data_IF_544508265493
#
_entry.id   IF_544508265493
#
_cell.length_a   1.000
_cell.length_b   1.000
_cell.length_c   1.000
_cell.angle_alpha   90.00
_cell.angle_beta   90.00
_cell.angle_gamma   90.00
#
_symmetry.space_group_name_H-M   'P 1'
#
loop_
_entity.id
_entity.type
_entity.pdbx_description
1 polymer ?
#
# COMPACT_ATOMS: atom_id res chain seq x y z
N UNK A 1 24.26 4.29 -19.70
CA UNK A 1 22.75 3.99 -19.35
C UNK A 1 21.69 4.54 -18.33
N UNK A 2 20.86 4.91 -18.29
CA UNK A 2 20.08 5.27 -17.95
C UNK A 2 19.39 4.24 -16.36
N UNK A 3 19.07 4.83 -15.38
CA UNK A 3 18.43 3.54 -14.46
C UNK A 3 17.22 3.23 -15.43
N UNK A 4 16.44 4.15 -15.60
CA UNK A 4 14.94 3.89 -16.29
C UNK A 4 15.37 2.72 -17.65
N UNK A 5 16.44 3.35 -18.54
CA UNK A 5 17.01 2.19 -19.96
C UNK A 5 17.21 0.93 -19.34
N UNK A 6 17.81 0.97 -18.19
CA UNK A 6 18.61 -0.51 -17.55
C UNK A 6 17.36 -1.23 -17.45
N UNK A 7 16.41 -0.80 -16.76
CA UNK A 7 14.97 -1.72 -16.45
C UNK A 7 14.44 -1.78 -17.68
N UNK A 8 13.94 -1.12 -18.27
CA UNK A 8 13.16 -1.29 -19.66
C UNK A 8 13.81 -2.61 -20.56
N UNK A 9 15.27 -2.17 -20.77
CA UNK A 9 16.01 -2.86 -21.52
C UNK A 9 16.03 -4.68 -20.55
N UNK A 10 16.15 -4.66 -19.53
CA UNK A 10 15.75 -6.06 -18.91
C UNK A 10 14.84 -6.67 -19.15
N UNK A 11 13.45 -5.76 -19.08
CA UNK A 11 12.20 -6.35 -19.34
C UNK A 11 12.03 -6.41 -20.92
N UNK A 12 12.55 -6.02 -21.60
CA UNK A 12 12.58 -6.13 -22.99
C UNK A 12 13.61 -7.71 -23.54
N UNK A 13 14.14 -8.00 -23.04
CA UNK A 13 15.25 -9.33 -23.09
C UNK A 13 16.11 -8.64 -23.81
N UNK A 14 16.72 -7.23 -23.88
CA UNK A 14 17.38 -6.35 -24.64
C UNK A 14 19.05 -6.41 -24.04
N UNK A 15 19.25 -7.13 -23.18
CA UNK A 15 21.00 -7.07 -22.11
C UNK A 15 21.22 -6.02 -21.85
N UNK A 16 20.83 -5.46 -20.62
CA UNK A 16 20.76 -4.31 -19.90
C UNK A 16 22.62 -4.62 -19.62
N UNK A 17 23.27 -3.11 -19.09
CA UNK A 17 24.41 -3.41 -18.93
C UNK A 17 25.11 -3.58 -17.15
N UNK A 18 23.96 -3.96 -16.62
CA UNK A 18 23.78 -5.11 -15.03
C UNK A 18 22.48 -5.26 -14.39
N UNK A 19 22.38 -5.68 -13.90
CA UNK A 19 20.70 -6.51 -13.48
C UNK A 19 20.13 -5.15 -12.64
N UNK A 20 19.00 -4.90 -13.09
CA UNK A 20 18.42 -3.89 -12.52
C UNK A 20 17.98 -3.86 -10.69
N UNK A 21 18.26 -3.21 -9.84
CA UNK A 21 18.66 -2.99 -9.15
C UNK A 21 17.34 -2.43 -8.14
N UNK A 22 16.55 -2.51 -7.10
CA UNK A 22 15.57 -2.60 -6.30
C UNK A 22 16.01 -2.45 -4.77
N UNK A 23 16.26 -1.61 -4.57
CA UNK A 23 16.72 -1.09 -2.62
C UNK A 23 15.34 0.32 -2.22
N UNK A 24 15.31 -0.10 -1.40
CA UNK A 24 14.98 1.59 -0.30
C UNK A 24 16.22 2.38 0.16
N UNK A 25 16.74 2.60 -1.07
CA UNK A 25 18.25 3.57 -0.73
C UNK A 25 17.96 4.47 -2.17
N UNK A 26 17.93 5.56 -2.29
CA UNK A 26 17.50 6.20 -3.55
C UNK A 26 19.16 6.68 -4.21
N UNK A 27 20.10 6.52 -3.68
CA UNK A 27 21.52 6.24 -4.54
C UNK A 27 21.54 5.38 -5.22
N UNK A 28 20.99 3.89 -5.35
CA UNK A 28 21.77 2.97 -5.64
C UNK A 28 20.49 1.98 -6.53
N UNK A 29 19.39 2.72 -5.65
CA UNK A 29 18.01 1.90 -7.10
C UNK A 29 17.83 2.22 -8.02
N UNK A 30 17.51 1.48 -9.36
CA UNK A 30 17.33 1.76 -10.34
C UNK A 30 15.71 1.64 -10.11
N UNK A 31 14.80 1.23 -9.60
CA UNK A 31 13.14 1.00 -9.64
C UNK A 31 13.27 1.57 -8.23
N UNK A 32 11.75 2.49 -8.17
CA UNK A 32 11.15 3.38 -7.08
C UNK A 32 10.15 2.84 -6.93
N UNK A 33 9.82 1.93 -5.97
CA UNK A 33 8.31 1.67 -5.93
C UNK A 33 7.68 2.70 -5.06
N UNK A 34 6.51 3.44 -5.16
CA UNK A 34 5.67 4.22 -4.31
C UNK A 34 4.73 4.00 -3.96
N UNK A 35 4.54 4.13 -3.32
CA UNK A 35 3.35 3.74 -2.14
C UNK A 35 2.00 4.61 -2.52
N UNK A 36 0.63 4.58 -1.68
CA UNK A 36 -0.08 5.28 -2.17
C UNK A 36 -0.36 5.83 -0.54
N UNK A 37 -0.72 7.09 -0.35
CA UNK A 37 -1.13 8.01 0.49
C UNK A 37 -2.63 7.48 1.13
N UNK A 38 -2.48 7.50 2.40
CA UNK A 38 -3.85 7.48 3.30
C UNK A 38 -5.25 8.82 2.18
N UNK A 39 -6.10 8.68 2.63
CA UNK A 39 -6.99 9.95 2.00
C UNK A 39 -6.28 11.07 2.92
N UNK A 40 -6.83 11.78 2.67
CA UNK A 40 -6.17 13.31 3.36
C UNK A 40 -7.19 13.67 3.99
N UNK A 41 -8.12 13.23 4.35
CA UNK A 41 -9.38 13.65 5.47
C UNK A 41 -9.53 12.47 6.55
N UNK A 42 -8.75 11.12 6.24
CA UNK A 42 -8.56 10.46 6.89
C UNK A 42 -7.77 10.40 7.93
N UNK A 43 -8.58 10.55 9.42
CA UNK A 43 -7.65 11.25 10.79
C UNK A 43 -8.16 10.42 11.57
N UNK A 44 -7.87 9.08 11.96
CA UNK A 44 -8.28 8.19 12.96
C UNK A 44 -7.54 8.20 14.16
N UNK A 45 -7.85 8.23 15.61
CA UNK A 45 -7.28 8.52 16.56
C UNK A 45 -6.31 8.10 17.12
N UNK A 46 -5.43 6.80 16.75
CA UNK A 46 -4.26 5.86 16.33
C UNK A 46 -3.73 5.37 15.10
N UNK A 47 -3.49 6.00 14.04
CA UNK A 47 -3.35 6.04 12.42
C UNK A 47 -1.91 5.33 12.50
N UNK A 48 -2.17 3.69 11.44
CA UNK A 48 -1.24 3.36 11.41
C UNK A 48 0.17 4.11 10.37
N UNK A 49 -0.44 4.53 9.53
CA UNK A 49 0.26 5.19 8.37
C UNK A 49 1.75 5.84 9.08
N UNK A 50 1.39 7.53 10.02
CA UNK A 50 2.76 8.08 9.69
C UNK A 50 3.65 7.86 10.60
N UNK A 51 3.31 6.61 11.43
CA UNK A 51 5.02 5.95 11.63
C UNK A 51 5.90 5.56 10.86
N UNK A 52 5.25 4.58 9.83
CA UNK A 52 6.07 3.73 8.67
C UNK A 52 6.88 4.28 8.01
N UNK A 53 7.12 6.19 8.21
CA UNK A 53 7.90 6.69 7.32
C UNK A 53 8.57 7.66 7.91
N UNK A 54 9.48 7.94 8.14
CA UNK A 54 10.37 9.13 9.21
C UNK A 54 9.89 10.69 8.32
N UNK A 55 9.67 11.82 8.64
CA UNK A 55 8.93 12.82 8.21
C UNK A 55 9.96 13.30 6.72
N UNK A 56 10.99 12.93 6.53
CA UNK A 56 11.50 13.67 5.16
C UNK A 56 11.01 12.78 3.58
N UNK A 57 10.17 11.54 4.24
CA UNK A 57 9.90 11.01 3.13
C UNK A 57 8.09 11.54 3.03
N UNK A 58 8.30 12.52 3.72
CA UNK A 58 6.48 12.85 3.63
C UNK A 58 6.16 14.08 2.84
N UNK A 59 6.97 14.21 1.44
CA UNK A 59 6.95 15.08 0.94
C UNK A 59 5.23 15.02 0.08
N UNK A 60 4.97 16.30 0.35
CA UNK A 60 2.90 16.61 0.05
C UNK A 60 2.30 15.62 0.51
N UNK A 61 0.90 15.77 0.09
CA UNK A 61 0.13 14.40 0.25
C UNK A 61 -0.46 14.44 2.21
N UNK A 62 -0.86 13.47 2.82
CA UNK A 62 -1.41 13.23 3.84
C UNK A 62 -0.78 14.04 5.26
N UNK A 63 -1.66 14.63 5.95
CA UNK A 63 -0.60 14.95 7.15
C UNK A 63 -1.75 14.34 8.23
N UNK A 64 -1.71 13.87 9.41
CA UNK A 64 -2.21 13.90 10.60
C UNK A 64 -2.14 15.51 11.37
N UNK A 65 -3.64 15.53 11.34
CA UNK A 65 -3.33 17.10 11.96
C UNK A 65 -3.65 17.16 13.61
N UNK A 66 -3.62 16.29 14.15
CA UNK A 66 -3.49 15.55 15.51
C UNK A 66 -1.86 15.32 16.19
N UNK A 67 -1.80 15.94 17.29
CA UNK A 67 -0.06 15.45 17.85
C UNK A 67 -0.55 14.03 18.02
N UNK A 68 0.87 13.34 17.53
CA UNK A 68 0.99 12.23 17.47
C UNK A 68 0.96 11.34 19.16
N UNK A 69 0.74 10.62 19.47
CA UNK A 69 1.14 9.99 20.50
C UNK A 69 2.76 9.56 20.61
N UNK A 70 3.37 9.74 21.65
CA UNK A 70 4.94 9.30 21.97
C UNK A 70 5.46 8.31 21.96
N UNK A 71 4.16 7.39 22.37
CA UNK A 71 4.69 6.05 22.31
C UNK A 71 3.84 5.36 21.61
N UNK A 72 3.53 6.08 20.61
CA UNK A 72 2.61 5.24 18.85
C UNK A 72 3.53 4.31 18.69
N UNK A 73 4.65 3.95 18.71
CA UNK A 73 4.86 2.54 18.40
C UNK A 73 5.75 1.65 19.36
N UNK A 74 5.35 2.22 20.48
CA UNK A 74 5.25 1.06 21.72
C UNK A 74 4.90 -0.42 21.24
N UNK A 75 5.89 -1.25 21.83
CA UNK A 75 4.90 -2.79 22.22
C UNK A 75 3.67 -2.61 22.37
N UNK A 76 2.93 -3.73 21.65
CA UNK A 76 1.50 -4.26 21.94
C UNK A 76 0.83 -2.61 21.35
N UNK A 77 1.40 -1.53 21.22
CA UNK A 77 0.21 -0.91 20.98
C UNK A 77 -0.70 -0.84 19.46
N UNK A 78 -2.15 -0.80 19.77
CA UNK A 78 -2.96 -1.29 18.64
C UNK A 78 -3.11 0.41 17.58
N UNK A 79 -3.44 0.38 16.29
CA UNK A 79 -3.42 1.04 15.70
C UNK A 79 -3.89 0.89 14.58
N UNK A 80 -5.36 1.61 13.34
CA UNK A 80 -5.87 1.11 12.82
C UNK A 80 -5.39 1.68 11.38
N UNK A 81 -5.85 0.50 10.67
CA UNK A 81 -5.30 1.58 9.19
C UNK A 81 -6.94 1.58 7.89
N UNK A 82 -6.60 2.58 7.01
CA UNK A 82 -7.80 3.41 6.64
C UNK A 82 -8.66 2.06 6.06
N UNK A 83 -8.54 0.73 5.91
CA UNK A 83 -9.51 -0.62 5.66
C UNK A 83 -10.38 -0.97 7.35
N UNK A 84 -9.52 -0.14 8.38
CA UNK A 84 -10.44 -0.60 9.28
C UNK A 84 -9.75 -1.56 10.16
N UNK A 85 -8.34 -2.20 9.61
CA UNK A 85 -7.81 -3.72 10.22
C UNK A 85 -6.87 -2.82 11.45
N UNK A 86 -7.10 -3.70 12.69
CA UNK A 86 -6.21 -3.16 13.96
C UNK A 86 -4.91 -3.82 13.58
N UNK A 87 -3.41 -3.47 14.14
CA UNK A 87 -2.60 -3.65 13.72
C UNK A 87 -1.93 -3.55 14.85
N UNK A 88 -1.18 -4.50 15.61
CA UNK A 88 -0.50 -4.60 16.73
C UNK A 88 1.00 -4.84 16.41
N UNK A 89 1.45 -3.07 17.13
CA UNK A 89 3.24 -3.49 17.28
C UNK A 89 3.58 -4.49 17.45
N UNK A 90 5.09 -4.87 17.00
CA UNK A 90 5.52 -6.08 16.77
C UNK A 90 6.18 -6.11 18.39
N UNK A 91 6.98 -6.76 19.20
CA UNK A 91 8.30 -7.26 20.12
C UNK A 91 9.41 -6.97 19.03
N UNK A 92 10.42 -5.80 19.28
CA UNK A 92 11.53 -5.12 18.01
C UNK A 92 10.79 -4.66 16.84
N UNK A 93 11.58 -4.84 15.92
CA UNK A 93 11.62 -4.36 14.88
C UNK A 93 10.78 -4.59 13.64
N UNK A 94 10.03 -4.40 13.04
CA UNK A 94 8.61 -4.69 12.29
C UNK A 94 7.47 -4.24 11.85
N UNK A 95 6.71 -4.48 11.03
CA UNK A 95 5.19 -3.50 10.81
C UNK A 95 4.04 -3.92 11.59
N UNK A 96 4.62 -4.96 12.65
CA UNK A 96 3.29 -5.40 13.41
C UNK A 96 2.38 -6.65 12.98
N UNK A 97 1.46 -7.07 13.31
CA UNK A 97 -0.02 -8.13 12.99
C UNK A 97 -0.66 -7.39 13.12
N UNK A 98 -1.76 -8.02 12.58
CA UNK A 98 -3.89 -7.59 12.58
C UNK A 98 -3.83 -8.74 13.05
N UNK A 99 -4.58 -7.96 14.54
CA UNK A 99 -5.05 -8.58 15.32
C UNK A 99 -6.51 -8.19 15.57
N UNK A 100 -7.46 -6.82 14.86
CA UNK A 100 -8.31 -6.47 14.80
C UNK A 100 -9.34 -6.84 13.16
N UNK A 101 -9.83 -7.70 13.04
CA UNK A 101 -10.64 -7.46 11.14
C UNK A 101 -11.87 -7.51 11.28
N UNK A 102 -11.91 -6.09 10.46
CA UNK A 102 -13.36 -5.63 10.43
C UNK A 102 -14.28 -6.40 9.50
N UNK A 103 -14.08 -6.84 8.53
CA UNK A 103 -15.29 -7.82 8.58
C UNK A 103 -15.20 -9.58 8.98
N UNK A 104 -16.52 -9.26 9.82
CA UNK A 104 -16.29 -10.67 10.59
C UNK A 104 -17.64 -11.09 10.80
N UNK A 105 -18.78 -10.77 9.85
CA UNK A 105 -20.04 -11.52 9.09
C UNK A 105 -19.41 -11.34 7.07
N UNK A 106 -19.53 -12.42 6.83
CA UNK A 106 -20.13 -12.65 5.63
C UNK A 106 -21.53 -11.86 4.90
N UNK A 107 -22.41 -11.65 5.86
CA UNK A 107 -23.30 -10.92 5.57
C UNK A 107 -23.56 -8.97 5.47
N UNK A 108 -22.11 -8.77 5.57
CA UNK A 108 -22.01 -7.49 5.66
C UNK A 108 -20.89 -7.41 4.14
N UNK A 109 -20.51 -8.46 3.65
CA UNK A 109 -19.59 -8.38 2.72
C UNK A 109 -20.18 -7.31 1.45
N UNK A 110 -21.20 -6.93 1.18
CA UNK A 110 -21.87 -6.03 0.17
C UNK A 110 -21.92 -4.50 0.76
N UNK A 111 -21.76 -4.47 1.88
CA UNK A 111 -21.92 -3.20 2.49
C UNK A 111 -20.56 -2.69 3.32
N UNK A 112 -19.51 -3.79 3.33
CA UNK A 112 -18.03 -3.32 3.95
C UNK A 112 -17.56 -1.99 3.37
N UNK A 113 -17.52 -1.19 4.20
CA UNK A 113 -16.77 0.14 3.03
C UNK A 113 -15.08 -0.30 2.80
N UNK A 114 -15.12 0.28 1.37
CA UNK A 114 -13.75 0.08 0.84
C UNK A 114 -13.33 1.54 1.16
N UNK A 115 -12.12 1.98 1.61
CA UNK A 115 -11.59 3.18 1.26
C UNK A 115 -11.65 4.01 0.24
N UNK A 116 -12.20 5.02 -0.18
CA UNK A 116 -12.04 5.59 -1.90
C UNK A 116 -10.57 5.56 -2.84
N UNK A 117 -10.51 5.01 -3.76
CA UNK A 117 -9.33 4.81 -4.29
C UNK A 117 -9.04 6.21 -5.04
N UNK A 118 -10.00 6.95 -5.36
CA UNK A 118 -9.95 8.47 -5.98
C UNK A 118 -9.87 9.14 -5.04
N UNK A 119 -10.06 9.27 -3.69
CA UNK A 119 -10.04 9.97 -2.51
C UNK A 119 -8.53 10.86 -2.82
N UNK A 120 -8.77 12.30 -2.32
CA UNK A 120 -7.85 13.53 -2.23
C UNK A 120 -6.64 12.96 -1.34
N UNK A 121 -5.15 13.60 -1.92
CA UNK A 121 -4.08 13.08 -1.33
C UNK A 121 -3.65 11.88 -1.57
N UNK A 122 -4.00 10.97 -2.61
CA UNK A 122 -3.32 9.05 -2.58
C UNK A 122 -2.02 9.42 -3.57
N UNK A 123 -1.90 10.08 -4.35
CA UNK A 123 -0.94 9.77 -5.17
C UNK A 123 0.09 11.44 -5.31
N UNK A 124 0.03 12.22 -4.42
CA UNK A 124 0.59 13.15 -3.95
C UNK A 124 2.12 13.37 -3.70
N UNK A 125 2.62 11.91 -2.96
CA UNK A 125 4.07 11.41 -2.85
C UNK A 125 4.34 10.97 -4.33
N UNK A 126 3.58 10.26 -4.73
CA UNK A 126 4.23 9.75 -6.25
C UNK A 126 4.23 10.72 -7.07
N UNK A 127 3.35 11.85 -7.30
CA UNK A 127 3.73 12.76 -8.22
C UNK A 127 4.88 13.42 -8.00
N UNK A 128 4.86 13.74 -6.75
CA UNK A 128 6.53 14.74 -6.20
C UNK A 128 7.58 13.72 -6.84
N UNK A 129 8.14 12.36 -6.26
CA UNK A 129 8.80 12.03 -6.60
C UNK A 129 9.19 11.73 -8.17
N UNK A 130 7.94 11.29 -8.82
CA UNK A 130 7.61 11.54 -10.36
C UNK A 130 8.69 12.40 -11.09
N UNK A 131 8.66 13.50 -10.74
CA UNK A 131 9.12 14.74 -11.07
C UNK A 131 10.54 14.75 -10.53
N UNK A 132 10.78 14.28 -9.22
CA UNK A 132 12.42 14.78 -8.61
C UNK A 132 13.01 13.55 -9.24
N UNK A 133 12.24 12.50 -9.99
CA UNK A 133 13.30 11.23 -10.51
C UNK A 133 13.08 11.61 -11.93
N UNK A 134 12.66 12.11 -12.90
CA UNK A 134 12.21 12.23 -13.76
C UNK A 134 13.35 12.43 -15.03
N UNK A 135 13.17 11.45 -15.61
CA UNK A 135 14.38 11.38 -16.57
C UNK A 135 14.77 10.17 -16.38
N UNK A 136 15.89 9.87 -15.22
CA UNK A 136 16.45 9.08 -14.84
C UNK A 136 16.09 7.66 -14.19
N UNK A 137 15.37 7.76 -13.55
CA UNK A 137 14.84 6.61 -12.08
C UNK A 137 13.74 5.78 -13.24
N UNK A 138 13.35 4.30 -13.15
CA UNK A 138 12.07 3.74 -13.01
C UNK A 138 11.33 3.75 -12.03
N UNK A 139 10.76 4.79 -12.09
CA UNK A 139 9.43 5.10 -10.72
C UNK A 139 8.00 4.14 -11.50
N UNK A 140 7.59 3.53 -10.28
CA UNK A 140 6.67 2.28 -10.34
C UNK A 140 5.29 2.56 -9.26
N UNK A 141 4.01 2.52 -9.73
CA UNK A 141 2.91 2.17 -8.32
C UNK A 141 3.32 1.25 -7.72
N UNK A 142 3.03 1.43 -6.24
CA UNK A 142 3.11 0.12 -5.40
C UNK A 142 1.77 0.08 -4.95
N UNK A 143 1.20 -1.00 -4.90
CA UNK A 143 -0.27 -1.23 -4.22
C UNK A 143 -0.55 -2.11 -2.97
N UNK A 144 0.89 -1.98 -2.37
CA UNK A 144 1.38 -2.67 -0.90
C UNK A 144 0.98 -3.86 -0.74
N UNK A 145 -0.45 -4.60 -0.72
CA UNK A 145 -1.00 -5.88 0.21
C UNK A 145 -1.59 -6.54 -1.48
N UNK A 146 -1.34 -7.53 -1.71
CA UNK A 146 -2.18 -8.30 -2.65
C UNK A 146 -3.46 -8.48 -2.21
N UNK A 147 -4.02 -9.21 -2.98
CA UNK A 147 -5.79 -9.29 -3.02
C UNK A 147 -5.69 -10.61 -1.86
N UNK A 148 -4.74 -11.64 -1.87
CA UNK A 148 -4.79 -12.98 -0.81
C UNK A 148 -4.77 -11.63 0.95
N UNK A 149 -3.77 -11.16 0.94
CA UNK A 149 -3.06 -10.50 2.06
C UNK A 149 -4.14 -9.69 2.54
N UNK A 150 -5.08 -8.81 1.79
CA UNK A 150 -6.02 -7.48 1.89
C UNK A 150 -6.89 -9.10 2.38
N UNK A 151 -7.67 -9.77 1.76
CA UNK A 151 -8.78 -10.39 2.42
C UNK A 151 -8.54 -10.82 3.79
N UNK A 152 -6.82 -11.65 3.90
CA UNK A 152 -7.16 -12.13 4.95
C UNK A 152 -6.74 -10.71 6.34
N UNK A 153 -6.50 -9.84 5.94
CA UNK A 153 -6.28 -8.34 6.92
C UNK A 153 -7.84 -8.58 7.08
N UNK A 154 -9.04 -8.26 6.38
CA UNK A 154 -10.10 -7.91 6.44
C UNK A 154 -11.12 -8.95 7.37
N UNK A 155 -10.42 -10.27 6.87
CA UNK A 155 -11.60 -11.73 7.35
C UNK A 155 -10.78 -12.31 8.50
N UNK A 156 -9.45 -12.21 9.01
CA UNK A 156 -8.70 -12.80 9.76
C UNK A 156 -8.03 -13.80 8.84
N UNK A 157 -6.48 -14.58 9.22
CA UNK A 157 -5.85 -15.77 8.17
C UNK A 157 -6.83 -16.86 8.23
N UNK A 158 -7.09 -17.25 9.95
CA UNK A 158 -7.63 -18.55 9.73
C UNK A 158 -8.70 -18.41 9.29
N UNK A 159 -9.69 -18.32 9.43
CA UNK A 159 -11.18 -17.33 8.63
C UNK A 159 -11.03 -17.80 7.27
N UNK A 160 -10.10 -16.59 6.67
CA UNK A 160 -9.57 -16.45 4.96
C UNK A 160 -10.05 -17.72 4.79
N UNK A 161 -8.87 -18.67 5.11
CA UNK A 161 -8.10 -19.73 4.96
C UNK A 161 -9.08 -21.12 4.72
N UNK A 162 -9.87 -21.18 6.21
CA UNK A 162 -10.95 -22.02 5.97
C UNK A 162 -12.00 -21.31 4.88
N UNK A 163 -12.67 -20.52 4.72
CA UNK A 163 -13.12 -19.76 4.00
C UNK A 163 -13.36 -20.14 2.42
N UNK A 164 -12.34 -20.19 2.21
CA UNK A 164 -11.61 -20.79 0.65
C UNK A 164 -11.95 -22.00 0.16
N UNK A 165 -11.86 -23.03 1.27
CA UNK A 165 -13.09 -24.24 1.09
C UNK A 165 -14.39 -24.35 1.35
N UNK A 166 -14.98 -23.73 2.32
CA UNK A 166 -15.83 -23.73 2.64
C UNK A 166 -17.03 -22.66 1.98
N UNK A 167 -16.85 -21.67 1.80
CA UNK A 167 -17.53 -20.30 0.69
C UNK A 167 -16.95 -20.04 -0.10
N UNK A 168 -16.44 -20.64 -0.90
CA UNK A 168 -15.61 -20.15 -2.25
C UNK A 168 -15.85 -19.17 -3.04
N UNK A 169 -17.52 -19.63 -2.95
CA UNK A 169 -17.75 -18.07 -3.66
C UNK A 169 -18.11 -16.70 -2.45
N UNK A 170 -18.24 -16.69 -1.87
CA UNK A 170 -17.70 -15.45 -0.38
C UNK A 170 -16.33 -14.95 -0.90
N UNK A 171 -15.56 -16.03 -0.74
CA UNK A 171 -14.29 -15.63 -0.70
C UNK A 171 -13.85 -15.18 -2.31
N UNK A 172 -14.22 -15.65 -2.99
CA UNK A 172 -14.05 -15.14 -4.28
C UNK A 172 -14.88 -13.64 -4.53
N UNK A 173 -16.30 -13.62 -4.03
CA UNK A 173 -16.76 -11.98 -4.36
C UNK A 173 -15.60 -11.00 -3.46
N UNK A 174 -15.24 -11.25 -2.41
CA UNK A 174 -14.32 -10.69 -0.86
C UNK A 174 -13.19 -10.15 -2.45
N UNK A 175 -12.62 -11.19 -2.78
CA UNK A 175 -11.59 -10.81 -3.79
C UNK A 175 -11.70 -9.75 -5.26
N UNK A 176 -13.16 -10.02 -5.91
CA UNK A 176 -13.84 -9.34 -7.37
C UNK A 176 -13.69 -7.83 -6.93
N UNK A 177 -14.18 -7.70 -5.25
CA UNK A 177 -14.67 -6.48 -4.72
C UNK A 177 -13.09 -5.71 -4.24
N UNK A 178 -12.63 -6.36 -3.89
CA UNK A 178 -10.92 -5.74 -3.71
C UNK A 178 -10.09 -5.35 -5.24
N UNK A 179 -10.18 -6.68 -6.12
CA UNK A 179 -9.88 -5.96 -7.41
C UNK A 179 -10.12 -5.03 -7.75
N UNK A 180 -11.71 -4.46 -7.99
CA UNK A 180 -12.70 -4.16 -8.95
C UNK A 180 -13.12 -2.46 -8.24
N UNK A 181 -12.96 -2.56 -6.83
CA UNK A 181 -13.14 -0.72 -6.14
C UNK A 181 -12.00 -0.62 -5.87
N UNK A 182 -10.84 -1.37 -5.46
CA UNK A 182 -9.36 -1.08 -4.92
C UNK A 182 -8.58 -0.59 -5.89
N UNK A 183 -8.05 -2.08 -6.25
CA UNK A 183 -6.66 -2.37 -7.10
C UNK A 183 -6.61 -1.87 -8.51
N UNK A 184 -7.90 -2.29 -9.46
CA UNK A 184 -7.97 -2.21 -10.79
C UNK A 184 -7.70 -0.46 -10.69
N UNK A 185 -8.56 0.48 -10.18
CA UNK A 185 -8.73 1.84 -9.92
C UNK A 185 -7.69 2.86 -9.50
N UNK A 186 -6.83 1.88 -8.58
CA UNK A 186 -5.21 2.33 -8.56
C UNK A 186 -4.23 1.79 -9.31
N UNK A 187 -4.22 0.76 -10.55
CA UNK A 187 -3.48 0.85 -11.67
C UNK A 187 -3.60 2.03 -12.22
N UNK A 188 -5.22 2.08 -12.87
CA UNK A 188 -5.54 3.49 -13.59
C UNK A 188 -5.06 4.23 -13.61
N UNK A 189 -4.59 4.99 -11.98
CA UNK A 189 -4.92 6.22 -11.13
C UNK A 189 -3.20 6.24 -11.66
N UNK A 190 -2.10 5.35 -11.36
CA UNK A 190 -0.43 5.50 -11.52
C UNK A 190 -0.14 5.62 -12.63
N UNK A 191 -1.09 4.31 -13.95
CA UNK A 191 -0.87 5.24 -15.30
C UNK A 191 -0.94 6.62 -15.48
N UNK A 192 -1.99 7.17 -15.11
CA UNK A 192 -2.69 8.64 -15.40
C UNK A 192 -1.52 9.48 -14.68
N UNK A 193 -1.08 9.33 -13.44
CA UNK A 193 -0.02 9.70 -12.79
C UNK A 193 1.83 9.88 -13.80
N UNK A 194 1.63 8.83 -14.67
CA UNK A 194 2.51 8.74 -15.40
C UNK A 194 3.62 7.85 -14.95
N UNK A 195 3.05 6.54 -13.76
CA UNK A 195 4.20 5.51 -13.68
C UNK A 195 4.45 4.70 -14.72
N UNK A 196 6.09 4.10 -14.68
CA UNK A 196 6.76 3.16 -15.53
C UNK A 196 6.18 2.21 -15.83
N UNK A 197 5.49 1.87 -14.33
CA UNK A 197 4.74 0.42 -14.05
C UNK A 197 4.39 0.23 -12.74
N UNK A 198 3.19 -0.45 -13.12
CA UNK A 198 2.66 -1.24 -11.15
C UNK A 198 2.86 -2.26 -10.71
#
# INVERSE_FOLDING_TARGET
MTRRERVLRAMEFRGPDRVPFMAYAPGISDIFPMTIMPARDWQPDEPYYPHVYPEAYYIGGWKYEKPLPPDLMAEGRERQDEFGCIWKSPVGEGIGEVVGHPLQSWDDLETFPLPDPHAPGRLERFTIYRKLLAGDAFVMGNLENGIWERSHFLRGFSNMLMDTAAEPERAGRLADRLLDEWHIPLVHRYADAGAHGV
#
